data_IF_966712684238
#
_entry.id   IF_966712684238
#
_cell.length_a   1.000
_cell.length_b   1.000
_cell.length_c   1.000
_cell.angle_alpha   90.00
_cell.angle_beta   90.00
_cell.angle_gamma   90.00
#
_symmetry.space_group_name_H-M   'P 1'
#
loop_
_entity.id
_entity.type
_entity.pdbx_description
1 polymer ?
#
# COMPACT_ATOMS: atom_id res chain seq x y z
N UNK A 1 -50.21 -65.70 -18.91
CA UNK A 1 -49.60 -66.55 -19.82
C UNK A 1 -49.38 -66.92 -21.43
N UNK A 2 -48.92 -66.48 -22.42
CA UNK A 2 -49.12 -66.09 -24.04
C UNK A 2 -48.85 -67.07 -24.29
N UNK A 3 -49.30 -68.05 -25.20
CA UNK A 3 -49.09 -68.95 -26.03
C UNK A 3 -48.44 -68.58 -26.95
N UNK A 4 -47.18 -68.98 -27.57
CA UNK A 4 -46.43 -68.91 -28.60
C UNK A 4 -46.74 -69.46 -29.66
N UNK A 5 -46.93 -68.91 -30.91
CA UNK A 5 -47.70 -69.26 -32.15
C UNK A 5 -46.68 -70.52 -32.89
N UNK A 6 -45.67 -70.46 -32.53
CA UNK A 6 -44.78 -71.77 -32.72
C UNK A 6 -45.15 -72.82 -32.28
N UNK A 7 -45.99 -73.01 -31.10
CA UNK A 7 -46.49 -73.83 -31.00
C UNK A 7 -47.80 -74.49 -31.29
N UNK A 8 -48.73 -74.13 -32.25
CA UNK A 8 -49.79 -74.61 -32.80
C UNK A 8 -49.29 -74.52 -34.01
N UNK A 9 -48.33 -74.16 -35.28
CA UNK A 9 -47.69 -74.92 -36.37
C UNK A 9 -47.31 -76.33 -36.22
N UNK A 10 -46.51 -76.99 -34.41
CA UNK A 10 -46.25 -78.05 -34.82
C UNK A 10 -47.47 -79.44 -34.52
N UNK A 11 -48.82 -78.87 -34.24
CA UNK A 11 -50.04 -79.76 -34.16
C UNK A 11 -50.59 -80.02 -35.87
N UNK A 12 -50.16 -79.53 -36.56
CA UNK A 12 -50.76 -79.83 -38.37
C UNK A 12 -50.15 -81.59 -38.52
N UNK A 13 -51.31 -81.99 -38.10
CA UNK A 13 -51.28 -83.51 -38.84
C UNK A 13 -51.42 -83.96 -39.70
N UNK A 14 -50.06 -83.50 -40.74
CA UNK A 14 -49.98 -83.55 -42.42
C UNK A 14 -49.75 -84.98 -42.69
N UNK A 15 -50.58 -85.71 -43.02
CA UNK A 15 -50.37 -87.25 -43.39
C UNK A 15 -49.83 -87.10 -45.20
N UNK A 16 -49.54 -88.06 -45.65
CA UNK A 16 -48.18 -88.05 -46.46
C UNK A 16 -49.14 -88.35 -48.26
N UNK A 17 -50.64 -88.34 -48.19
CA UNK A 17 -51.90 -88.45 -49.09
C UNK A 17 -52.36 -87.19 -50.27
N UNK A 18 -51.95 -86.16 -49.45
CA UNK A 18 -52.26 -84.89 -49.96
C UNK A 18 -51.48 -83.52 -50.65
N UNK A 19 -50.40 -83.82 -51.66
CA UNK A 19 -49.94 -83.36 -52.26
C UNK A 19 -49.56 -83.89 -53.64
N UNK A 20 -50.41 -84.93 -54.11
CA UNK A 20 -50.27 -85.42 -55.81
C UNK A 20 -51.04 -84.08 -55.94
N UNK A 21 -50.89 -83.39 -56.48
CA UNK A 21 -51.08 -82.95 -57.84
C UNK A 21 -50.24 -83.14 -58.95
N UNK A 22 -50.94 -83.64 -59.77
CA UNK A 22 -50.85 -84.37 -60.88
C UNK A 22 -49.20 -84.98 -61.31
N UNK A 23 -48.95 -86.21 -61.61
CA UNK A 23 -47.68 -86.60 -61.16
C UNK A 23 -46.87 -86.44 -63.11
N UNK A 24 -47.12 -85.23 -63.40
CA UNK A 24 -46.51 -84.91 -65.20
C UNK A 24 -45.50 -83.96 -65.01
N UNK A 25 -45.48 -83.31 -63.74
CA UNK A 25 -44.40 -81.98 -63.43
C UNK A 25 -42.72 -82.40 -62.61
N UNK A 26 -42.93 -83.56 -62.93
CA UNK A 26 -41.73 -83.78 -62.56
C UNK A 26 -40.58 -83.58 -63.72
N UNK A 27 -39.38 -82.22 -63.41
CA UNK A 27 -38.46 -82.20 -64.59
C UNK A 27 -37.65 -83.43 -64.10
N UNK A 28 -38.16 -84.42 -65.24
CA UNK A 28 -37.33 -85.43 -65.59
C UNK A 28 -35.83 -84.92 -66.18
N UNK A 29 -34.48 -85.02 -65.80
CA UNK A 29 -33.51 -84.43 -66.39
C UNK A 29 -33.92 -85.10 -67.73
N UNK A 30 -33.60 -84.10 -69.02
CA UNK A 30 -33.96 -84.53 -70.38
C UNK A 30 -33.70 -85.71 -70.91
N UNK A 31 -34.20 -86.90 -70.87
CA UNK A 31 -33.11 -88.10 -70.85
C UNK A 31 -32.36 -88.42 -72.26
N UNK A 32 -32.60 -87.64 -72.98
CA UNK A 32 -31.91 -87.08 -74.33
C UNK A 32 -30.37 -86.26 -74.80
N UNK A 33 -30.51 -85.54 -73.82
CA UNK A 33 -29.16 -84.78 -73.38
C UNK A 33 -27.64 -85.24 -73.84
N UNK A 34 -26.85 -84.94 -74.75
CA UNK A 34 -25.84 -85.33 -74.78
C UNK A 34 -24.62 -85.42 -73.18
N UNK A 35 -23.95 -85.76 -72.88
CA UNK A 35 -23.47 -86.28 -71.35
C UNK A 35 -22.52 -84.90 -71.14
N UNK A 36 -22.27 -83.89 -72.12
CA UNK A 36 -21.81 -82.40 -71.74
C UNK A 36 -22.80 -81.75 -71.39
N UNK A 37 -24.23 -81.77 -71.46
CA UNK A 37 -25.46 -80.85 -71.37
C UNK A 37 -25.68 -81.32 -69.66
N UNK A 38 -25.39 -82.91 -69.49
CA UNK A 38 -25.94 -83.27 -68.50
C UNK A 38 -24.81 -82.72 -67.42
N UNK A 39 -23.65 -82.97 -67.63
CA UNK A 39 -22.55 -82.38 -66.97
C UNK A 39 -23.02 -80.96 -66.89
N UNK A 40 -23.43 -80.23 -67.73
CA UNK A 40 -23.56 -78.84 -67.46
C UNK A 40 -24.60 -78.30 -66.45
N UNK A 41 -25.78 -78.89 -66.65
CA UNK A 41 -26.90 -79.46 -65.64
C UNK A 41 -26.56 -79.36 -64.59
N UNK A 42 -25.77 -80.32 -64.34
CA UNK A 42 -25.17 -81.04 -62.91
C UNK A 42 -24.10 -79.32 -62.53
N UNK A 43 -22.79 -79.33 -63.13
CA UNK A 43 -22.32 -78.07 -63.04
C UNK A 43 -23.47 -76.43 -62.69
N UNK A 44 -24.28 -76.57 -63.34
CA UNK A 44 -25.13 -75.48 -63.19
C UNK A 44 -26.07 -75.65 -61.49
N UNK A 45 -26.10 -76.90 -61.11
CA UNK A 45 -26.27 -77.23 -59.70
C UNK A 45 -25.04 -76.60 -58.62
N UNK A 46 -23.76 -77.28 -59.56
CA UNK A 46 -22.98 -76.99 -58.42
C UNK A 46 -22.31 -75.26 -58.12
N UNK A 47 -22.52 -75.02 -59.36
CA UNK A 47 -22.82 -73.15 -59.56
C UNK A 47 -23.65 -72.28 -58.76
N UNK A 48 -24.96 -73.09 -58.32
CA UNK A 48 -25.38 -72.70 -57.25
C UNK A 48 -25.30 -73.20 -55.63
N UNK A 49 -24.10 -74.50 -55.88
CA UNK A 49 -23.95 -74.62 -54.30
C UNK A 49 -22.77 -72.99 -53.97
N UNK A 50 -21.71 -73.06 -55.68
CA UNK A 50 -21.00 -71.61 -55.70
C UNK A 50 -21.90 -70.22 -55.44
N UNK A 51 -23.14 -70.29 -55.38
CA UNK A 51 -23.72 -69.01 -54.91
C UNK A 51 -24.17 -69.70 -53.11
N UNK A 52 -24.16 -70.48 -52.39
CA UNK A 52 -24.01 -70.26 -51.51
C UNK A 52 -22.12 -69.78 -50.67
N UNK A 53 -21.61 -69.79 -51.69
CA UNK A 53 -19.69 -69.07 -50.72
C UNK A 53 -19.76 -67.65 -52.32
N UNK A 54 -20.97 -67.65 -52.79
CA UNK A 54 -20.92 -66.49 -53.28
C UNK A 54 -22.29 -65.11 -52.97
N UNK A 55 -23.19 -66.00 -51.89
CA UNK A 55 -23.89 -65.24 -50.98
C UNK A 55 -23.41 -64.86 -50.01
N UNK A 56 -22.10 -65.54 -49.64
CA UNK A 56 -21.01 -65.52 -49.00
C UNK A 56 -21.12 -63.96 -48.90
N UNK A 57 -20.73 -62.87 -49.82
CA UNK A 57 -20.25 -61.50 -49.37
C UNK A 57 -21.04 -61.10 -48.64
N UNK A 58 -22.59 -61.50 -48.70
CA UNK A 58 -23.76 -60.85 -47.85
C UNK A 58 -23.57 -61.48 -46.03
N UNK A 59 -22.44 -62.46 -46.19
CA UNK A 59 -22.11 -63.14 -44.97
C UNK A 59 -20.75 -62.69 -44.55
N UNK A 60 -19.79 -62.47 -45.64
CA UNK A 60 -18.61 -61.79 -45.66
C UNK A 60 -18.24 -60.44 -45.20
N UNK A 61 -19.38 -59.70 -45.42
CA UNK A 61 -19.34 -58.77 -45.30
C UNK A 61 -20.61 -59.09 -43.84
N UNK A 62 -20.57 -59.71 -43.20
CA UNK A 62 -20.81 -59.31 -41.15
C UNK A 62 -20.31 -58.17 -41.16
N UNK A 63 -21.51 -57.04 -41.15
CA UNK A 63 -21.61 -56.09 -41.08
C UNK A 63 -20.93 -55.87 -39.61
N UNK A 64 -19.20 -55.91 -39.51
CA UNK A 64 -18.50 -56.28 -37.92
C UNK A 64 -19.53 -55.32 -37.42
N UNK A 65 -20.47 -55.52 -35.89
CA UNK A 65 -21.25 -54.38 -35.17
C UNK A 65 -20.06 -52.81 -34.84
N UNK A 66 -20.52 -51.82 -34.98
CA UNK A 66 -19.79 -51.08 -35.22
C UNK A 66 -19.03 -50.29 -33.93
N UNK A 67 -19.96 -50.64 -32.96
CA UNK A 67 -19.89 -50.58 -31.59
C UNK A 67 -19.88 -52.05 -30.79
N UNK A 68 -19.15 -53.46 -31.20
CA UNK A 68 -19.36 -54.31 -30.22
C UNK A 68 -18.12 -55.01 -30.28
N UNK A 69 -17.15 -55.13 -29.28
CA UNK A 69 -15.88 -55.84 -29.24
C UNK A 69 -16.25 -56.48 -29.72
N UNK A 70 -14.69 -57.30 -30.89
CA UNK A 70 -15.04 -58.74 -31.77
C UNK A 70 -13.24 -59.04 -31.38
N UNK A 71 -13.15 -60.31 -30.24
CA UNK A 71 -11.52 -60.41 -29.99
C UNK A 71 -10.95 -60.88 -30.98
N UNK A 72 -11.81 -61.82 -30.99
CA UNK A 72 -10.78 -62.86 -32.74
C UNK A 72 -10.74 -62.32 -33.78
N UNK A 73 -11.43 -61.09 -34.22
CA UNK A 73 -10.55 -60.07 -35.08
C UNK A 73 -9.86 -58.71 -34.74
N UNK A 74 -9.52 -59.24 -33.50
CA UNK A 74 -8.95 -57.82 -32.52
C UNK A 74 -9.52 -56.52 -33.10
N UNK A 75 -10.45 -56.44 -32.74
CA UNK A 75 -11.35 -55.12 -33.37
C UNK A 75 -11.99 -54.59 -31.59
N UNK A 76 -11.61 -53.61 -31.35
CA UNK A 76 -11.85 -52.49 -30.44
C UNK A 76 -12.55 -51.46 -30.43
N UNK A 77 -13.52 -51.27 -31.09
CA UNK A 77 -14.28 -49.36 -31.88
C UNK A 77 -14.23 -48.92 -30.35
N UNK A 78 -14.29 -47.78 -30.83
CA UNK A 78 -14.17 -46.25 -29.92
C UNK A 78 -15.65 -46.10 -29.50
N UNK A 79 -16.11 -46.21 -28.46
CA UNK A 79 -17.39 -45.88 -28.04
C UNK A 79 -17.71 -44.97 -27.76
N UNK A 80 -19.05 -44.05 -28.67
CA UNK A 80 -19.45 -43.18 -28.66
C UNK A 80 -20.13 -42.78 -26.94
N UNK A 81 -20.65 -43.73 -26.04
CA UNK A 81 -20.48 -43.49 -24.75
C UNK A 81 -19.23 -43.54 -24.07
N UNK A 82 -18.24 -43.74 -24.20
CA UNK A 82 -17.01 -43.78 -23.11
C UNK A 82 -16.07 -42.30 -23.60
N UNK A 83 -16.42 -41.99 -24.48
CA UNK A 83 -15.64 -40.46 -25.32
C UNK A 83 -16.77 -39.79 -24.96
N UNK A 84 -17.72 -39.68 -24.81
CA UNK A 84 -18.57 -38.61 -23.61
C UNK A 84 -18.19 -38.96 -22.09
N UNK A 85 -18.51 -39.95 -21.73
CA UNK A 85 -18.01 -40.17 -20.20
C UNK A 85 -16.88 -39.61 -20.31
N UNK A 86 -15.40 -39.58 -20.68
CA UNK A 86 -14.35 -39.02 -20.81
C UNK A 86 -14.72 -37.53 -20.40
N UNK A 87 -16.00 -36.89 -22.27
CA UNK A 87 -15.81 -35.62 -21.46
C UNK A 87 -16.36 -34.56 -20.30
N UNK A 88 -17.76 -35.75 -19.88
CA UNK A 88 -17.82 -35.63 -19.16
C UNK A 88 -17.15 -35.08 -17.60
N UNK A 89 -16.01 -36.65 -17.13
CA UNK A 89 -15.18 -36.50 -16.23
C UNK A 89 -14.16 -35.37 -16.81
N UNK A 90 -13.64 -34.81 -17.56
CA UNK A 90 -12.72 -33.58 -18.06
C UNK A 90 -13.79 -32.27 -17.31
N UNK A 91 -14.77 -32.30 -17.57
CA UNK A 91 -15.42 -31.30 -17.43
C UNK A 91 -15.71 -31.09 -15.84
N UNK A 92 -15.98 -32.07 -15.57
CA UNK A 92 -16.65 -32.48 -14.01
C UNK A 92 -14.62 -31.59 -12.79
N UNK A 93 -13.64 -31.71 -13.73
CA UNK A 93 -12.40 -31.81 -13.15
C UNK A 93 -12.14 -30.34 -13.52
N UNK A 94 -12.24 -29.74 -15.01
CA UNK A 94 -11.93 -28.19 -15.28
C UNK A 94 -12.57 -27.32 -14.34
N UNK A 95 -13.99 -27.64 -14.28
CA UNK A 95 -14.38 -26.88 -13.54
C UNK A 95 -14.60 -27.13 -12.24
N UNK A 96 -13.86 -28.30 -11.09
CA UNK A 96 -14.18 -28.15 -9.84
C UNK A 96 -14.93 -28.43 -9.10
N UNK A 97 -16.01 -28.88 -10.36
CA UNK A 97 -17.64 -29.22 -9.84
C UNK A 97 -17.39 -30.20 -8.29
N UNK A 98 -18.25 -29.53 -7.17
CA UNK A 98 -18.38 -30.72 -5.73
C UNK A 98 -19.50 -31.86 -6.23
N UNK A 99 -19.16 -32.79 -5.07
CA UNK A 99 -19.92 -33.88 -5.07
C UNK A 99 -21.51 -33.61 -4.56
N UNK A 100 -21.79 -32.41 -4.24
CA UNK A 100 -23.21 -31.45 -4.01
C UNK A 100 -23.38 -30.90 -4.98
N UNK A 101 -23.04 -30.25 -5.91
CA UNK A 101 -23.21 -29.39 -7.05
C UNK A 101 -24.30 -30.40 -7.82
N UNK A 102 -25.31 -29.38 -8.21
CA UNK A 102 -26.79 -30.14 -8.94
C UNK A 102 -26.81 -31.02 -10.23
N UNK A 103 -25.19 -29.56 -10.97
CA UNK A 103 -24.70 -30.12 -12.12
C UNK A 103 -24.05 -31.42 -12.02
N UNK A 104 -23.35 -31.43 -10.86
CA UNK A 104 -23.01 -32.42 -10.91
C UNK A 104 -23.19 -34.00 -10.84
N UNK A 105 -24.25 -33.67 -9.94
CA UNK A 105 -25.05 -34.64 -9.89
C UNK A 105 -26.38 -35.10 -11.11
N UNK A 106 -26.32 -34.64 -12.07
CA UNK A 106 -27.03 -34.69 -12.96
C UNK A 106 -25.82 -34.94 -13.96
N UNK A 107 -24.84 -35.00 -14.11
CA UNK A 107 -23.81 -35.41 -14.79
C UNK A 107 -23.13 -36.32 -14.37
N UNK A 108 -23.46 -37.12 -13.43
CA UNK A 108 -23.17 -38.53 -12.84
C UNK A 108 -24.49 -39.47 -12.89
N UNK A 109 -25.78 -38.63 -13.24
CA UNK A 109 -26.64 -39.54 -13.93
C UNK A 109 -26.83 -39.60 -15.48
N UNK A 110 -25.96 -39.04 -16.15
CA UNK A 110 -25.87 -39.15 -17.84
C UNK A 110 -24.80 -40.30 -17.98
N UNK A 111 -23.59 -39.87 -16.58
CA UNK A 111 -22.54 -41.35 -16.58
C UNK A 111 -23.15 -42.39 -16.13
N UNK A 112 -24.20 -42.63 -15.49
CA UNK A 112 -24.68 -44.14 -15.20
C UNK A 112 -25.54 -44.46 -16.45
N UNK A 113 -26.17 -43.64 -17.00
CA UNK A 113 -27.27 -43.64 -17.95
C UNK A 113 -26.52 -44.50 -19.50
N UNK A 114 -25.48 -44.02 -19.70
CA UNK A 114 -24.06 -43.85 -20.34
C UNK A 114 -23.62 -45.20 -20.29
N UNK A 115 -23.24 -45.91 -19.32
CA UNK A 115 -23.09 -47.07 -18.65
C UNK A 115 -23.76 -48.25 -19.29
N UNK A 116 -25.15 -48.29 -18.32
CA UNK A 116 -26.53 -48.92 -18.55
C UNK A 116 -26.85 -49.06 -20.15
N UNK A 117 -26.70 -47.78 -20.76
CA UNK A 117 -26.67 -47.90 -22.39
C UNK A 117 -26.07 -48.72 -22.93
N UNK A 118 -24.64 -49.26 -23.32
CA UNK A 118 -23.43 -49.72 -23.60
C UNK A 118 -23.78 -51.19 -22.98
N UNK A 119 -23.91 -51.63 -21.83
CA UNK A 119 -24.08 -52.85 -21.57
C UNK A 119 -25.34 -53.96 -22.11
N UNK A 120 -26.67 -52.77 -22.37
CA UNK A 120 -27.64 -53.03 -22.74
C UNK A 120 -27.54 -53.53 -24.38
N UNK A 121 -26.68 -51.99 -25.29
CA UNK A 121 -26.71 -52.47 -26.49
C UNK A 121 -25.87 -53.63 -26.51
N UNK A 122 -24.69 -53.76 -26.27
CA UNK A 122 -23.37 -55.08 -26.36
C UNK A 122 -24.30 -56.33 -26.57
N UNK A 123 -25.23 -56.67 -24.98
CA UNK A 123 -25.82 -57.64 -25.10
C UNK A 123 -26.96 -58.02 -26.11
N UNK A 124 -27.43 -56.81 -26.37
CA UNK A 124 -28.70 -56.84 -27.57
C UNK A 124 -28.43 -57.36 -28.57
N UNK A 125 -27.13 -56.86 -28.91
CA UNK A 125 -26.22 -57.18 -30.55
C UNK A 125 -26.01 -58.38 -30.10
N UNK A 126 -25.25 -59.29 -28.85
CA UNK A 126 -24.68 -60.38 -29.34
C UNK A 126 -26.15 -61.50 -28.87
N UNK A 127 -27.52 -61.41 -28.69
CA UNK A 127 -28.12 -61.98 -28.96
C UNK A 127 -28.75 -62.26 -30.50
N UNK A 128 -28.68 -61.53 -31.09
CA UNK A 128 -28.83 -61.01 -32.65
C UNK A 128 -27.49 -61.95 -33.06
N UNK A 129 -26.15 -62.07 -33.04
CA UNK A 129 -25.25 -62.66 -33.22
C UNK A 129 -25.55 -63.79 -33.01
N UNK A 130 -26.07 -64.41 -31.64
CA UNK A 130 -25.88 -65.91 -31.44
C UNK A 130 -27.53 -66.58 -32.67
N UNK A 131 -28.24 -65.72 -32.48
CA UNK A 131 -29.49 -66.03 -33.46
C UNK A 131 -29.06 -66.22 -34.86
N UNK A 132 -27.96 -65.51 -35.56
CA UNK A 132 -27.71 -65.47 -36.83
C UNK A 132 -26.56 -66.59 -36.81
N UNK A 133 -25.94 -67.09 -35.58
CA UNK A 133 -24.85 -68.25 -36.27
C UNK A 133 -25.90 -69.19 -35.84
N UNK A 134 -26.70 -69.51 -35.08
CA UNK A 134 -27.90 -70.59 -35.11
C UNK A 134 -28.61 -71.06 -36.03
N UNK A 135 -28.98 -70.00 -37.22
CA UNK A 135 -29.39 -70.11 -38.22
C UNK A 135 -28.51 -70.22 -38.96
N UNK A 136 -27.73 -69.87 -39.41
CA UNK A 136 -26.35 -69.96 -40.43
C UNK A 136 -25.94 -71.82 -39.98
N UNK A 137 -25.61 -72.12 -38.57
CA UNK A 137 -25.77 -73.62 -38.70
C UNK A 137 -26.46 -74.54 -39.22
N UNK A 138 -28.15 -74.25 -38.92
CA UNK A 138 -28.78 -74.50 -39.39
C UNK A 138 -28.81 -74.84 -41.18
N UNK A 139 -28.52 -73.96 -42.10
CA UNK A 139 -28.25 -73.53 -42.86
C UNK A 139 -27.20 -74.54 -43.44
N UNK A 140 -26.42 -74.88 -43.05
CA UNK A 140 -24.31 -75.62 -42.96
C UNK A 140 -25.39 -77.12 -43.25
N UNK A 141 -26.36 -77.48 -41.67
CA UNK A 141 -26.82 -79.11 -42.02
C UNK A 141 -28.00 -79.13 -43.03
N UNK A 142 -28.61 -78.20 -43.69
CA UNK A 142 -29.63 -78.23 -44.61
C UNK A 142 -28.61 -78.49 -46.02
N UNK A 143 -27.50 -77.89 -46.16
CA UNK A 143 -26.31 -78.07 -47.53
C UNK A 143 -25.89 -79.96 -46.88
N UNK A 144 -25.46 -80.05 -45.73
CA UNK A 144 -24.65 -81.36 -45.67
C UNK A 144 -26.11 -82.65 -46.23
N UNK A 145 -26.93 -82.12 -45.71
CA UNK A 145 -27.80 -83.61 -45.86
C UNK A 145 -29.05 -83.75 -47.05
N UNK A 146 -28.38 -82.69 -48.06
CA UNK A 146 -28.28 -82.76 -49.63
C UNK A 146 -27.34 -84.14 -50.42
N UNK A 147 -26.13 -84.49 -49.72
CA UNK A 147 -25.82 -85.28 -50.00
C UNK A 147 -26.00 -87.03 -49.15
N UNK A 148 -26.95 -87.00 -48.99
CA UNK A 148 -27.32 -88.57 -48.55
C UNK A 148 -27.70 -88.90 -49.22
N UNK A 149 -27.92 -90.17 -49.40
CA UNK A 149 -28.34 -90.98 -50.57
C UNK A 149 -29.69 -91.89 -50.49
N UNK A 150 -30.50 -91.71 -49.07
CA UNK A 150 -31.70 -91.78 -49.19
C UNK A 150 -32.86 -90.67 -49.34
N UNK A 151 -31.91 -89.39 -49.51
CA UNK A 151 -33.03 -88.60 -49.23
C UNK A 151 -33.52 -88.00 -50.35
N UNK A 152 -35.01 -88.03 -50.05
CA UNK A 152 -35.65 -87.92 -51.38
C UNK A 152 -36.53 -86.09 -51.27
N UNK A 153 -35.49 -85.56 -50.85
CA UNK A 153 -35.75 -83.60 -50.92
C UNK A 153 -35.45 -83.38 -52.68
N UNK A 154 -36.88 -82.76 -52.95
CA UNK A 154 -36.61 -81.90 -54.51
C UNK A 154 -35.52 -81.01 -54.31
N UNK A 155 -34.64 -80.37 -55.65
CA UNK A 155 -33.77 -79.55 -55.09
C UNK A 155 -35.14 -77.34 -54.80
N UNK A 156 -36.54 -77.74 -55.27
CA UNK A 156 -37.47 -76.59 -55.41
C UNK A 156 -37.27 -76.98 -53.58
N UNK A 157 -37.54 -77.54 -52.93
CA UNK A 157 -37.34 -77.87 -51.24
C UNK A 157 -36.12 -76.95 -50.63
N UNK A 158 -35.15 -77.80 -51.06
CA UNK A 158 -33.98 -77.06 -50.89
C UNK A 158 -34.05 -75.13 -50.92
N UNK A 159 -34.34 -75.13 -52.27
CA UNK A 159 -34.47 -73.49 -52.35
C UNK A 159 -35.42 -72.74 -51.55
N UNK A 160 -36.38 -73.49 -51.10
CA UNK A 160 -37.43 -73.21 -50.11
C UNK A 160 -36.77 -72.86 -48.76
N UNK A 161 -35.65 -73.83 -48.14
CA UNK A 161 -35.90 -74.05 -46.42
C UNK A 161 -34.47 -72.86 -46.88
N UNK A 162 -33.76 -72.77 -48.20
CA UNK A 162 -32.64 -71.34 -47.75
C UNK A 162 -32.84 -70.07 -47.97
N UNK A 163 -34.23 -69.93 -48.36
CA UNK A 163 -34.37 -68.57 -49.38
C UNK A 163 -35.22 -67.99 -48.03
N UNK A 164 -35.88 -69.10 -46.80
CA UNK A 164 -36.18 -68.68 -45.64
C UNK A 164 -35.29 -68.87 -44.48
N UNK A 165 -33.87 -69.44 -44.43
CA UNK A 165 -33.09 -68.81 -43.39
C UNK A 165 -32.37 -67.82 -44.25
N UNK A 166 -32.33 -67.27 -45.36
CA UNK A 166 -31.55 -65.99 -45.62
C UNK A 166 -32.86 -64.83 -45.57
N UNK A 167 -34.07 -64.85 -45.72
CA UNK A 167 -34.65 -64.30 -44.90
C UNK A 167 -34.67 -63.70 -43.42
N UNK A 168 -34.18 -64.72 -42.43
CA UNK A 168 -34.36 -64.88 -40.98
C UNK A 168 -33.21 -63.85 -40.74
N UNK A 169 -32.05 -64.19 -41.76
CA UNK A 169 -30.67 -63.56 -41.26
C UNK A 169 -30.76 -61.91 -41.73
N UNK A 170 -31.11 -61.52 -42.59
CA UNK A 170 -32.01 -60.49 -43.39
C UNK A 170 -32.45 -59.93 -42.16
N UNK A 171 -33.41 -60.32 -41.52
CA UNK A 171 -34.05 -59.79 -40.16
C UNK A 171 -33.48 -59.43 -39.42
N UNK A 172 -32.38 -59.85 -39.05
CA UNK A 172 -31.49 -59.83 -37.85
C UNK A 172 -30.87 -58.89 -37.69
N UNK A 173 -30.09 -58.99 -39.32
CA UNK A 173 -29.36 -57.56 -40.02
C UNK A 173 -29.98 -56.51 -39.96
N UNK A 174 -31.19 -56.31 -40.11
CA UNK A 174 -32.18 -54.94 -39.60
C UNK A 174 -32.42 -54.69 -38.68
N UNK A 175 -32.59 -55.64 -37.84
CA UNK A 175 -32.70 -55.43 -35.91
C UNK A 175 -31.58 -54.85 -35.48
N UNK A 176 -30.36 -55.61 -35.82
CA UNK A 176 -28.81 -55.10 -35.77
C UNK A 176 -28.66 -53.47 -36.12
N UNK A 177 -28.70 -53.07 -36.93
CA UNK A 177 -28.77 -51.60 -37.86
C UNK A 177 -29.73 -50.52 -36.68
N UNK A 178 -31.32 -51.35 -36.34
CA UNK A 178 -31.92 -50.46 -35.40
C UNK A 178 -31.78 -50.19 -34.35
N UNK A 179 -30.81 -51.77 -33.80
CA UNK A 179 -30.07 -50.78 -32.55
C UNK A 179 -28.78 -50.30 -32.53
N UNK A 180 -28.35 -50.19 -33.31
CA UNK A 180 -26.95 -49.15 -33.46
C UNK A 180 -27.50 -47.75 -34.16
N UNK A 181 -28.70 -47.32 -34.60
CA UNK A 181 -29.32 -46.12 -34.69
C UNK A 181 -29.84 -45.98 -33.80
N UNK A 182 -30.64 -46.47 -32.61
CA UNK A 182 -30.82 -45.82 -31.36
C UNK A 182 -30.25 -46.00 -30.70
N UNK A 183 -28.98 -47.12 -30.41
CA UNK A 183 -28.07 -46.35 -29.51
C UNK A 183 -26.79 -45.11 -30.09
N UNK A 184 -26.90 -45.27 -31.52
CA UNK A 184 -26.09 -43.32 -31.46
C UNK A 184 -27.36 -42.18 -31.41
N UNK A 185 -28.66 -42.24 -31.21
CA UNK A 185 -29.49 -41.62 -31.36
C UNK A 185 -29.96 -40.98 -29.68
N UNK A 186 -29.30 -42.25 -29.26
CA UNK A 186 -29.83 -41.97 -27.65
C UNK A 186 -28.12 -41.25 -26.61
N UNK A 187 -27.58 -41.95 -27.40
CA UNK A 187 -25.59 -41.09 -27.17
C UNK A 187 -25.47 -39.50 -27.40
N UNK A 188 -26.57 -39.36 -28.47
CA UNK A 188 -26.37 -37.51 -28.98
C UNK A 188 -27.64 -37.20 -28.15
N UNK A 189 -28.88 -37.74 -27.56
CA UNK A 189 -29.65 -37.15 -26.92
C UNK A 189 -29.05 -36.81 -25.24
N UNK A 190 -28.05 -37.78 -24.91
CA UNK A 190 -27.55 -37.47 -23.78
C UNK A 190 -26.23 -36.35 -24.63
N UNK A 191 -25.36 -36.37 -25.10
CA UNK A 191 -24.37 -35.42 -25.63
C UNK A 191 -25.21 -33.92 -25.37
N UNK A 192 -26.30 -34.00 -26.28
CA UNK A 192 -27.13 -32.77 -25.78
C UNK A 192 -27.30 -32.44 -24.50
N UNK A 193 -27.93 -33.26 -24.03
CA UNK A 193 -28.31 -32.69 -22.27
C UNK A 193 -27.03 -32.66 -21.21
N UNK A 194 -26.10 -33.00 -21.76
CA UNK A 194 -24.18 -32.72 -21.39
C UNK A 194 -23.66 -31.53 -21.46
N UNK A 195 -24.00 -30.99 -22.69
CA UNK A 195 -23.98 -29.79 -23.13
C UNK A 195 -24.43 -28.22 -22.64
N UNK A 196 -26.26 -28.55 -22.49
CA UNK A 196 -26.96 -27.41 -21.73
C UNK A 196 -26.99 -27.51 -20.32
N UNK A 197 -26.27 -28.44 -19.62
CA UNK A 197 -25.81 -28.45 -18.26
C UNK A 197 -24.57 -27.40 -18.09
N UNK A 198 -23.78 -27.77 -19.35
CA UNK A 198 -22.18 -27.29 -19.21
C UNK A 198 -22.28 -25.81 -19.59
N UNK A 199 -23.52 -25.43 -20.26
CA UNK A 199 -23.64 -23.80 -20.40
C UNK A 199 -24.33 -23.68 -19.07
N UNK A 200 -24.93 -23.57 -18.65
CA UNK A 200 -25.97 -23.11 -17.66
C UNK A 200 -25.01 -23.17 -16.55
N UNK A 201 -24.04 -24.13 -16.21
CA UNK A 201 -23.12 -23.63 -15.28
C UNK A 201 -21.99 -22.80 -15.89
N UNK A 202 -21.29 -22.55 -16.48
CA UNK A 202 -20.77 -21.41 -17.38
C UNK A 202 -21.68 -19.68 -17.30
N UNK A 203 -22.39 -20.25 -17.16
CA UNK A 203 -23.45 -19.06 -17.15
C UNK A 203 -23.66 -18.36 -15.65
N UNK A 204 -24.44 -19.26 -15.06
CA UNK A 204 -23.64 -19.08 -13.74
C UNK A 204 -22.72 -18.67 -12.83
N UNK A 205 -21.59 -19.59 -13.19
CA UNK A 205 -20.59 -18.80 -12.58
C UNK A 205 -19.95 -17.59 -13.43
N UNK A 206 -20.21 -17.34 -14.63
CA UNK A 206 -19.86 -16.01 -15.18
C UNK A 206 -20.99 -14.81 -13.88
N UNK A 207 -22.13 -15.17 -14.26
CA UNK A 207 -23.20 -14.16 -13.21
C UNK A 207 -22.38 -13.73 -11.69
N UNK A 208 -22.06 -14.70 -11.26
CA UNK A 208 -21.45 -15.00 -10.11
C UNK A 208 -20.03 -13.56 -10.37
N UNK A 209 -19.51 -14.22 -10.95
CA UNK A 209 -18.40 -13.51 -10.77
C UNK A 209 -18.31 -12.01 -11.25
N UNK A 210 -19.58 -11.29 -11.89
CA UNK A 210 -20.21 -9.93 -12.47
C UNK A 210 -20.54 -9.48 -10.82
N UNK A 211 -21.53 -11.14 -10.15
CA UNK A 211 -21.92 -9.66 -8.80
C UNK A 211 -21.02 -9.39 -7.62
N UNK A 212 -20.01 -10.62 -7.99
CA UNK A 212 -19.73 -10.73 -6.87
C UNK A 212 -17.85 -8.89 -7.49
N UNK A 213 -17.58 -9.02 -8.52
CA UNK A 213 -17.13 -7.38 -8.91
C UNK A 213 -18.01 -6.51 -8.43
N UNK A 214 -19.25 -6.62 -8.75
CA UNK A 214 -20.27 -5.63 -8.34
C UNK A 214 -20.16 -4.81 -6.90
N UNK A 215 -20.59 -6.15 -6.26
CA UNK A 215 -20.43 -5.95 -4.57
C UNK A 215 -18.73 -4.90 -4.12
N UNK A 216 -17.55 -5.66 -4.77
CA UNK A 216 -16.69 -5.32 -4.69
C UNK A 216 -16.42 -3.69 -4.54
N UNK A 217 -16.80 -3.24 -5.74
CA UNK A 217 -17.33 -1.83 -6.14
C UNK A 217 -17.89 -0.99 -5.12
N UNK A 218 -19.03 -1.62 -4.97
CA UNK A 218 -19.69 -0.71 -3.94
C UNK A 218 -19.29 -0.95 -2.74
N UNK A 219 -18.35 -1.68 -2.25
CA UNK A 219 -17.91 -1.94 -0.85
C UNK A 219 -16.50 -0.70 -0.90
N UNK A 220 -15.89 -0.81 -2.18
CA UNK A 220 -14.66 0.15 -2.32
C UNK A 220 -15.09 1.56 -1.98
N UNK A 221 -16.20 1.94 -2.73
CA UNK A 221 -17.34 2.92 -3.34
C UNK A 221 -17.84 3.72 -1.63
N UNK A 222 -18.16 2.92 -0.82
CA UNK A 222 -18.36 3.26 0.70
C UNK A 222 -17.67 3.54 1.52
N UNK A 223 -16.50 2.81 1.27
CA UNK A 223 -14.93 3.14 1.82
C UNK A 223 -14.40 4.31 1.59
N UNK A 224 -14.32 4.25 0.14
CA UNK A 224 -14.40 6.09 -0.41
C UNK A 224 -15.09 7.17 0.24
N UNK A 225 -16.32 6.86 0.43
CA UNK A 225 -16.88 7.94 0.63
C UNK A 225 -16.89 8.16 2.42
N UNK A 226 -16.97 7.06 2.86
CA UNK A 226 -16.53 7.50 4.39
C UNK A 226 -15.48 8.14 4.81
N UNK A 227 -13.82 7.86 3.65
CA UNK A 227 -12.81 8.62 3.84
C UNK A 227 -13.21 10.10 3.38
N UNK A 228 -13.72 10.39 2.50
CA UNK A 228 -13.93 11.41 1.90
C UNK A 228 -14.87 12.47 3.02
N UNK A 229 -15.73 11.70 3.47
CA UNK A 229 -16.64 12.32 4.44
C UNK A 229 -15.65 12.79 6.03
N UNK A 230 -14.76 11.94 6.41
CA UNK A 230 -14.10 12.03 7.67
C UNK A 230 -13.04 13.21 7.04
N UNK A 231 -12.27 13.40 6.35
CA UNK A 231 -11.69 14.29 5.62
C UNK A 231 -12.73 16.04 5.66
N UNK A 232 -13.86 15.45 4.83
CA UNK A 232 -14.15 16.65 5.32
C UNK A 232 -15.08 17.29 6.48
N UNK A 233 -15.10 16.60 7.87
CA UNK A 233 -15.23 16.58 9.13
C UNK A 233 -14.24 17.46 9.52
N UNK A 234 -12.71 17.04 9.52
CA UNK A 234 -11.39 17.29 9.75
C UNK A 234 -11.17 18.53 9.21
N UNK A 235 -11.65 18.80 7.62
CA UNK A 235 -11.38 20.19 7.44
C UNK A 235 -12.25 21.27 7.66
N UNK A 236 -13.50 20.69 8.26
CA UNK A 236 -14.47 21.78 8.42
C UNK A 236 -14.06 21.92 10.45
N UNK A 237 -13.63 21.53 10.68
CA UNK A 237 -12.80 21.42 12.56
C UNK A 237 -11.58 22.47 12.19
N UNK A 238 -10.52 22.23 11.44
CA UNK A 238 -9.66 23.16 11.28
C UNK A 238 -9.91 24.52 10.46
N UNK A 239 -11.11 24.77 9.63
CA UNK A 239 -11.62 25.83 9.37
C UNK A 239 -12.53 27.05 10.17
N UNK A 240 -13.06 26.16 11.91
CA UNK A 240 -13.59 26.29 12.35
C UNK A 240 -12.40 26.97 13.88
N UNK A 241 -11.56 26.29 13.78
CA UNK A 241 -10.09 26.63 14.29
C UNK A 241 -9.27 28.04 14.27
N UNK A 242 -9.46 27.92 12.26
CA UNK A 242 -8.75 29.17 11.92
C UNK A 242 -9.59 30.46 12.28
N UNK A 243 -10.92 30.54 12.14
CA UNK A 243 -11.79 31.46 12.22
C UNK A 243 -11.70 31.72 14.16
N UNK A 244 -11.48 30.94 14.91
CA UNK A 244 -11.02 31.05 16.37
C UNK A 244 -9.89 32.29 16.33
N UNK A 245 -8.53 31.58 15.90
CA UNK A 245 -7.46 32.44 15.71
C UNK A 245 -7.66 33.75 14.81
N UNK A 246 -8.21 33.92 13.98
CA UNK A 246 -8.65 34.83 13.35
C UNK A 246 -8.96 36.19 14.44
N UNK A 247 -10.37 35.55 14.94
CA UNK A 247 -10.94 36.82 16.59
C UNK A 247 -9.43 36.65 17.37
N UNK A 248 -9.05 35.92 17.87
CA UNK A 248 -7.82 36.44 18.58
C UNK A 248 -6.71 37.26 18.13
N UNK A 249 -6.62 37.33 16.74
CA UNK A 249 -5.39 37.86 16.00
C UNK A 249 -6.20 39.78 16.45
N UNK A 250 -7.32 39.32 15.93
CA UNK A 250 -8.07 40.73 15.66
C UNK A 250 -8.26 41.74 17.05
N UNK A 251 -8.70 40.98 18.26
CA UNK A 251 -8.64 41.14 19.39
C UNK A 251 -7.08 41.75 19.91
N UNK A 252 -5.87 41.09 19.68
CA UNK A 252 -4.39 41.21 20.22
C UNK A 252 -4.24 43.27 19.22
N UNK A 253 -4.69 42.73 18.01
CA UNK A 253 -4.04 43.99 16.94
C UNK A 253 -5.10 45.21 17.98
N UNK A 254 -6.29 45.04 18.16
CA UNK A 254 -6.84 46.15 18.57
C UNK A 254 -6.15 46.67 20.32
N UNK A 255 -5.54 45.79 21.22
CA UNK A 255 -4.70 45.90 22.08
C UNK A 255 -3.55 46.90 22.00
N UNK A 256 -3.12 46.04 21.09
CA UNK A 256 -2.17 46.85 20.63
C UNK A 256 -1.91 48.09 20.28
N UNK A 257 -3.07 48.83 19.60
CA UNK A 257 -3.68 50.01 19.17
C UNK A 257 -3.52 50.56 20.27
N UNK A 258 -4.04 50.23 21.27
CA UNK A 258 -4.28 50.95 22.87
C UNK A 258 -3.16 51.05 23.33
N UNK A 259 -2.55 49.91 23.72
CA UNK A 259 -1.13 50.14 23.89
C UNK A 259 -0.47 51.46 23.26
N UNK A 260 -0.19 51.62 22.11
CA UNK A 260 0.33 52.52 21.02
C UNK A 260 0.11 53.62 21.73
N UNK A 261 -1.35 54.00 21.46
CA UNK A 261 -1.56 55.14 22.00
C UNK A 261 -2.07 55.45 23.72
N UNK A 262 -1.84 54.87 24.41
CA UNK A 262 -1.29 54.99 25.63
C UNK A 262 -0.05 55.24 26.29
N UNK A 263 1.03 54.37 25.56
CA UNK A 263 2.66 55.08 25.08
C UNK A 263 2.27 56.32 24.77
N UNK A 264 1.81 56.76 23.58
CA UNK A 264 2.45 58.11 22.73
C UNK A 264 1.95 59.01 23.86
N UNK A 265 0.31 59.04 24.67
CA UNK A 265 0.30 59.79 25.63
C UNK A 265 1.14 59.82 26.78
N UNK A 266 1.59 58.92 27.35
CA UNK A 266 2.47 58.72 28.29
C UNK A 266 3.96 59.38 27.42
N UNK A 267 4.37 59.16 26.63
CA UNK A 267 5.56 60.01 25.86
C UNK A 267 5.29 61.54 25.77
N UNK A 268 3.98 61.87 25.09
CA UNK A 268 3.58 63.74 25.56
C UNK A 268 3.42 64.19 27.08
N UNK A 269 3.06 63.27 27.85
CA UNK A 269 3.04 63.94 29.46
C UNK A 269 4.39 64.13 29.76
N UNK A 270 5.24 62.96 29.62
CA UNK A 270 6.55 62.94 29.95
C UNK A 270 7.36 64.07 29.48
N UNK A 271 7.48 64.18 28.21
CA UNK A 271 7.97 65.38 27.35
C UNK A 271 7.67 66.31 27.80
N UNK A 272 6.37 66.93 27.74
CA UNK A 272 5.37 68.14 28.26
C UNK A 272 5.77 68.69 29.96
N UNK A 273 4.59 68.41 30.73
CA UNK A 273 4.97 68.93 31.87
C UNK A 273 5.52 68.61 33.04
N UNK A 274 6.27 66.98 32.69
CA UNK A 274 7.49 66.45 33.96
C UNK A 274 8.45 66.97 32.92
N UNK A 275 8.91 67.12 32.03
CA UNK A 275 9.96 66.95 30.81
C UNK A 275 10.12 68.83 30.94
N UNK A 276 9.11 69.62 31.33
CA UNK A 276 9.41 71.16 31.69
C UNK A 276 10.15 71.13 33.28
N UNK A 277 9.34 70.19 34.00
CA UNK A 277 9.39 70.12 35.27
C UNK A 277 10.86 69.99 35.78
N UNK A 278 11.43 68.76 35.12
CA UNK A 278 12.84 68.62 35.03
C UNK A 278 13.63 68.93 34.70
N UNK A 279 13.33 69.99 33.56
CA UNK A 279 14.32 70.52 33.02
C UNK A 279 14.52 72.38 34.01
N UNK A 280 13.28 72.41 34.74
CA UNK A 280 13.62 73.22 35.98
C UNK A 280 14.40 73.10 36.90
N UNK A 281 13.97 71.95 37.33
CA UNK A 281 14.76 71.08 38.52
C UNK A 281 16.31 71.37 38.19
N UNK A 282 17.02 70.64 36.91
CA UNK A 282 18.16 71.16 36.56
C UNK A 282 18.60 72.32 36.85
N UNK A 283 18.15 72.93 36.05
CA UNK A 283 17.96 74.72 35.97
C UNK A 283 18.71 75.31 37.76
N UNK A 284 17.73 74.78 38.52
CA UNK A 284 18.02 75.01 39.75
C UNK A 284 19.21 74.16 40.68
N UNK A 285 19.37 73.05 40.68
CA UNK A 285 20.76 72.49 40.82
C UNK A 285 21.75 72.95 40.26
N UNK A 286 21.97 73.74 38.86
CA UNK A 286 23.02 73.87 38.08
C UNK A 286 23.00 75.64 38.90
N UNK A 287 22.02 76.23 39.41
CA UNK A 287 22.08 77.38 40.08
C UNK A 287 22.80 77.74 41.59
N UNK A 288 22.35 76.55 41.98
CA UNK A 288 22.88 75.95 43.39
C UNK A 288 24.17 75.97 43.79
N UNK A 289 25.10 75.34 42.36
CA UNK A 289 26.27 74.96 42.46
C UNK A 289 26.98 75.91 41.83
N UNK A 290 26.43 76.71 41.17
CA UNK A 290 27.26 78.20 40.83
C UNK A 290 27.48 79.15 42.41
N UNK A 291 26.59 79.07 42.78
CA UNK A 291 26.03 79.76 44.19
C UNK A 291 27.52 79.02 45.22
N UNK A 292 27.07 77.71 45.05
CA UNK A 292 28.41 77.37 46.36
C UNK A 292 29.63 77.63 45.63
N UNK A 293 29.95 78.10 44.43
CA UNK A 293 31.39 78.21 44.14
C UNK A 293 31.50 79.57 44.22
N UNK A 294 30.49 80.45 43.97
CA UNK A 294 31.04 81.75 44.46
C UNK A 294 30.95 81.84 45.58
N UNK A 295 30.16 81.31 46.87
CA UNK A 295 30.67 81.46 47.73
C UNK A 295 32.09 80.97 48.55
N UNK A 296 32.56 80.10 47.83
CA UNK A 296 33.41 79.14 47.97
C UNK A 296 34.96 80.10 47.99
N UNK A 297 34.51 81.25 46.46
CA UNK A 297 35.74 82.06 46.19
C UNK A 297 35.63 83.02 46.94
N UNK A 298 34.64 83.88 47.61
CA UNK A 298 34.23 84.84 48.33
C UNK A 298 34.90 84.60 49.76
N UNK A 299 34.74 83.05 50.28
CA UNK A 299 35.01 82.61 51.39
C UNK A 299 36.73 82.74 51.57
N UNK A 300 37.53 82.43 50.25
CA UNK A 300 39.21 82.17 49.92
C UNK A 300 39.14 83.63 50.18
N UNK A 301 38.86 84.60 49.04
CA UNK A 301 39.34 86.27 48.67
C UNK A 301 39.24 86.70 50.51
N UNK A 302 38.16 86.20 51.07
CA UNK A 302 38.20 87.06 52.34
C UNK A 302 39.58 86.95 53.54
N UNK A 303 39.38 85.62 53.18
CA UNK A 303 40.85 84.41 54.02
C UNK A 303 41.93 84.94 53.58
N UNK A 304 42.19 84.96 52.80
CA UNK A 304 43.84 85.75 52.24
C UNK A 304 44.12 87.42 52.52
N UNK A 305 42.42 88.24 52.19
CA UNK A 305 42.86 89.67 52.86
C UNK A 305 42.64 89.53 54.30
N UNK A 306 42.09 88.82 55.15
CA UNK A 306 42.74 88.83 56.69
C UNK A 306 43.84 88.15 56.94
N UNK A 307 44.35 87.66 56.02
CA UNK A 307 45.96 86.97 56.29
C UNK A 307 46.92 88.42 55.48
N UNK A 308 46.60 89.10 54.51
CA UNK A 308 47.45 89.90 54.36
C UNK A 308 47.39 91.46 55.59
N UNK A 309 46.02 91.46 56.16
CA UNK A 309 46.17 91.80 57.59
C UNK A 309 47.09 91.60 58.63
N UNK A 310 46.91 90.39 59.15
CA UNK A 310 47.96 89.78 60.41
C UNK A 310 49.70 90.10 59.72
N UNK A 311 49.61 89.61 58.31
CA UNK A 311 51.24 89.85 57.92
C UNK A 311 51.21 91.41 57.93
N UNK A 312 50.54 92.49 57.62
CA UNK A 312 51.36 93.83 57.63
C UNK A 312 51.06 94.42 59.27
N UNK A 313 50.29 93.77 60.19
CA UNK A 313 50.72 93.78 61.59
C UNK A 313 51.81 93.69 62.26
N UNK A 314 52.21 92.02 61.55
CA UNK A 314 53.40 91.68 62.23
C UNK A 314 54.76 92.25 61.81
N UNK A 315 54.66 93.06 60.35
CA UNK A 315 55.86 93.65 60.08
C UNK A 315 55.54 95.35 60.94
N UNK A 316 54.38 95.86 60.81
CA UNK A 316 54.26 96.59 61.62
C UNK A 316 54.71 96.85 63.69
N UNK A 317 54.83 95.54 63.98
CA UNK A 317 55.10 95.10 65.37
C UNK A 317 56.45 95.09 65.53
N UNK A 318 56.96 94.32 64.07
CA UNK A 318 58.78 94.10 63.96
C UNK A 318 59.41 95.69 63.93
N UNK A 319 58.77 96.29 62.98
CA UNK A 319 59.47 97.24 62.82
C UNK A 319 59.45 98.64 64.05
N UNK A 320 58.54 98.71 64.78
CA UNK A 320 58.60 99.19 66.17
C UNK A 320 59.44 98.64 66.95
N UNK A 321 59.57 97.59 66.97
CA UNK A 321 60.43 96.47 67.95
C UNK A 321 62.32 97.32 67.67
N UNK A 322 62.47 97.17 66.46
CA UNK A 322 63.83 98.01 65.64
C UNK A 322 63.36 99.63 66.29
N UNK A 323 62.67 99.82 66.11
CA UNK A 323 62.85 101.78 66.37
C UNK A 323 63.00 101.69 68.03
N UNK A 324 62.40 100.66 68.70
CA UNK A 324 62.34 101.09 70.51
C UNK A 324 63.72 99.96 70.75
N UNK A 325 64.85 99.60 69.95
CA UNK A 325 66.01 99.23 70.33
C UNK A 325 66.93 100.37 69.78
N UNK A 326 66.69 100.75 68.43
CA UNK A 326 67.22 102.05 68.30
C UNK A 326 66.96 103.28 69.79
N UNK A 327 66.10 103.84 69.80
CA UNK A 327 65.89 103.78 70.72
C UNK A 327 66.15 104.37 72.28
N UNK A 328 66.53 102.68 72.72
CA UNK A 328 67.90 102.48 73.86
C UNK A 328 69.05 102.46 73.81
N UNK A 329 69.55 102.20 72.27
CA UNK A 329 70.85 102.90 72.08
C UNK A 329 71.26 104.25 72.22
N UNK A 330 70.49 104.92 71.83
CA UNK A 330 70.56 106.48 71.85
C UNK A 330 70.70 106.91 73.55
N UNK A 331 69.74 106.06 73.85
CA UNK A 331 69.51 106.70 75.27
C UNK A 331 71.05 106.48 76.25
N UNK A 332 71.60 104.95 75.56
CA UNK A 332 73.12 104.49 76.36
C UNK A 332 73.81 105.55 76.01
N UNK A 333 74.17 105.84 75.09
CA UNK A 333 75.28 106.59 74.06
C UNK A 333 75.12 108.17 74.67
N UNK A 334 74.00 108.55 75.29
CA UNK A 334 73.85 109.69 76.05
C UNK A 334 74.17 109.88 77.39
N UNK A 335 73.76 108.81 78.15
CA UNK A 335 74.71 108.73 79.19
C UNK A 335 75.86 108.83 79.08
N UNK A 336 76.41 108.13 79.21
CA UNK A 336 78.15 108.06 78.23
C UNK A 336 78.70 109.33 78.18
N UNK A 337 77.92 110.01 77.31
CA UNK A 337 78.57 111.28 76.92
C UNK A 337 77.76 112.37 78.07
N UNK A 338 77.29 112.40 79.04
CA UNK A 338 77.15 112.92 80.23
C UNK A 338 78.10 112.71 81.30
N UNK A 339 78.50 111.44 81.57
CA UNK A 339 79.68 111.38 81.99
C UNK A 339 80.87 111.72 81.75
N UNK A 340 81.28 111.85 80.31
CA UNK A 340 82.62 112.20 79.65
C UNK A 340 82.50 114.06 80.29
N UNK A 341 81.47 114.54 80.42
CA UNK A 341 81.09 115.87 80.46
C UNK A 341 81.48 116.01 81.82
N UNK A 342 81.03 115.47 82.88
CA UNK A 342 81.60 115.56 83.92
C UNK A 342 83.10 115.61 84.81
N UNK A 343 83.70 114.58 83.69
CA UNK A 343 85.11 114.36 83.69
C UNK A 343 86.06 115.24 83.58
N UNK A 344 85.15 116.20 82.82
CA UNK A 344 86.47 117.17 81.80
C UNK A 344 85.73 118.71 83.00
N UNK A 345 84.80 118.42 83.48
CA UNK A 345 84.45 119.87 84.39
C UNK A 345 84.94 119.37 86.16
N UNK A 346 85.59 118.64 85.94
CA UNK A 346 86.52 117.94 87.44
C UNK A 346 87.99 118.36 87.32
N UNK A 347 88.34 118.18 85.88
CA UNK A 347 89.65 118.61 85.45
C UNK A 347 90.01 120.23 85.14
N UNK A 348 88.51 120.78 85.13
CA UNK A 348 89.07 122.55 84.92
C UNK A 348 89.18 122.59 86.37
N UNK A 349 88.41 122.41 87.41
CA UNK A 349 88.73 122.69 88.97
C UNK A 349 90.04 122.58 89.66
N UNK A 350 90.82 121.72 88.74
CA UNK A 350 92.09 121.11 89.40
C UNK A 350 92.79 122.09 88.85
N UNK A 351 92.80 122.72 87.24
CA UNK A 351 93.12 123.52 86.59
C UNK A 351 92.98 125.02 87.29
N UNK A 352 92.24 125.64 88.08
CA UNK A 352 91.78 126.98 88.97
C UNK A 352 92.75 127.18 89.63
N UNK A 353 92.69 125.82 90.34
CA UNK A 353 93.63 125.74 92.09
C UNK A 353 95.05 125.88 92.01
N UNK A 354 95.77 125.72 90.59
CA UNK A 354 97.14 125.90 90.24
C UNK A 354 97.81 126.94 89.78
N UNK A 355 96.53 127.81 89.24
CA UNK A 355 96.60 129.40 88.89
C UNK A 355 96.58 130.48 90.05
N UNK A 356 95.75 129.95 90.96
CA UNK A 356 95.74 130.88 91.97
C UNK A 356 96.84 131.02 93.02
N UNK A 357 97.47 130.04 92.85
CA UNK A 357 98.76 129.23 93.78
C UNK A 357 100.45 129.97 93.23
N UNK A 358 99.90 130.34 91.79
CA UNK A 358 101.14 130.64 91.00
C UNK A 358 101.14 132.11 91.57
N UNK A 359 99.76 132.87 91.21
CA UNK A 359 99.66 134.58 91.42
C UNK A 359 99.99 134.63 92.93
N UNK A 360 99.77 134.32 94.04
CA UNK A 360 100.41 134.46 95.06
C UNK A 360 101.95 134.29 95.27
N UNK A 361 102.49 133.35 94.47
CA UNK A 361 104.28 133.65 94.93
C UNK A 361 104.54 134.71 93.71
N UNK A 362 104.04 135.29 93.42
CA UNK A 362 104.08 136.78 92.40
C UNK A 362 104.23 137.87 92.79
N UNK A 363 103.25 137.84 93.69
CA UNK A 363 103.05 138.99 94.57
C UNK A 363 104.52 139.03 96.02
N UNK A 364 104.76 137.91 96.16
CA UNK A 364 105.81 137.49 97.17
C UNK A 364 107.18 138.35 97.21
N UNK A 365 107.07 138.07 95.57
CA UNK A 365 108.53 138.31 94.87
C UNK A 365 108.94 139.71 95.15
N UNK A 366 108.18 140.39 94.51
CA UNK A 366 108.19 141.76 94.32
C UNK A 366 108.16 142.87 95.00
N UNK A 367 107.38 142.25 96.37
CA UNK A 367 107.49 143.07 97.78
C UNK A 367 109.33 142.91 98.90
N UNK A 368 110.03 142.05 97.98
CA UNK A 368 111.23 141.64 98.59
C UNK A 368 112.27 142.10 97.88
N UNK A 369 111.99 143.20 97.10
CA UNK A 369 113.17 144.34 96.48
C UNK A 369 113.34 145.49 97.06
N UNK A 370 112.44 145.89 97.54
CA UNK A 370 112.62 147.53 98.53
C UNK A 370 112.86 147.70 99.99
N UNK A 371 114.16 147.45 100.12
CA UNK A 371 114.56 147.82 101.06
C UNK A 371 115.12 147.03 102.24
N UNK A 372 116.74 147.45 102.39
CA UNK A 372 117.65 147.84 103.57
C UNK A 372 118.84 147.93 103.21
N UNK A 373 118.91 149.03 102.57
CA UNK A 373 120.20 150.16 103.29
C UNK A 373 121.33 150.15 103.53
N UNK A 374 122.48 150.35 102.75
CA UNK A 374 123.66 151.65 103.75
C UNK A 374 124.65 151.50 102.75
#
# INVERSE_FOLDING_TARGET
MASSPFSDMLKSLYHPDHIFGDEDTWYDAPADLPQQEIEEYFDALENQNFHIVLASPFLTEEKTNRFVNNPERNYWPILPTDTLNNEIGVFITDENLRDDDREYIQLQHIRAKLSNLHDNHERDIEVEDHTISVTLQKLWAVGETLHEPDNIYTGSDYKRKRDLVLERINECSRTKERLENEYLDTVSMLAKKMREISQEWKKKCRERETELALQQLRANNSEIQNRLQNVLREKAGLESGLAFLQYDNELIETRMYQFQDDYNHLRRVREGVLGEHNRSVDRAIEQQNDDAIRNRNLEAHLRNHREAIILERRQRDAARENCSVLLENLGRERQELTSLRRDLFEARARGDCLNHSIDALKMEIDDQKTGVMS
#
